data_IF_548325953573
#
_entry.id   IF_548325953573
#
_cell.length_a   1.000
_cell.length_b   1.000
_cell.length_c   1.000
_cell.angle_alpha   90.00
_cell.angle_beta   90.00
_cell.angle_gamma   90.00
#
_symmetry.space_group_name_H-M   'P 1'
#
loop_
_entity.id
_entity.type
_entity.pdbx_description
1 polymer ?
#
# COMPACT_ATOMS: atom_id res chain seq x y z
N UNK A 1 0.22 -4.18 -13.71
CA UNK A 1 0.33 -4.83 -12.62
C UNK A 1 1.75 -5.07 -12.45
N UNK A 2 2.84 -4.35 -11.74
CA UNK A 2 4.79 -4.65 -11.70
C UNK A 2 4.08 -6.35 -10.98
N UNK A 3 5.25 -7.14 -11.58
CA UNK A 3 5.40 -7.95 -10.59
C UNK A 3 6.23 -8.47 -10.03
N UNK A 4 6.17 -8.17 -8.66
CA UNK A 4 8.03 -8.34 -8.02
C UNK A 4 8.19 -10.11 -7.86
N UNK A 5 9.14 -10.73 -7.51
CA UNK A 5 9.29 -11.74 -7.27
C UNK A 5 9.38 -12.35 -5.70
N UNK A 6 9.03 -13.62 -5.46
CA UNK A 6 9.08 -14.18 -4.01
C UNK A 6 10.29 -13.45 -3.05
N UNK A 7 11.52 -13.50 -3.85
CA UNK A 7 12.64 -13.43 -3.31
C UNK A 7 13.09 -11.67 -2.74
N UNK A 8 12.25 -11.10 -3.99
CA UNK A 8 12.03 -9.59 -4.13
C UNK A 8 11.11 -9.13 -2.24
N UNK A 9 10.03 -10.31 -2.24
CA UNK A 9 9.32 -10.21 -0.93
C UNK A 9 9.98 -10.72 0.27
N UNK A 10 11.26 -11.36 0.19
CA UNK A 10 11.47 -11.71 1.48
C UNK A 10 12.79 -10.96 1.50
N UNK A 11 13.05 -9.81 0.56
CA UNK A 11 14.12 -9.28 1.44
C UNK A 11 13.43 -7.55 1.83
N UNK A 12 12.28 -7.34 0.47
CA UNK A 12 11.61 -6.58 1.20
C UNK A 12 11.02 -6.69 2.93
N UNK A 13 10.87 -7.73 3.35
CA UNK A 13 10.11 -8.38 4.78
C UNK A 13 11.50 -8.02 5.44
N UNK A 14 12.95 -8.54 4.91
CA UNK A 14 13.92 -7.89 6.33
C UNK A 14 14.05 -6.76 6.16
N UNK A 15 13.67 -5.72 4.63
CA UNK A 15 14.40 -4.29 4.89
C UNK A 15 12.88 -3.57 5.56
N UNK A 16 12.49 -4.02 5.64
CA UNK A 16 10.93 -3.47 5.99
C UNK A 16 10.73 -4.38 8.06
N UNK A 17 11.30 -5.24 8.31
CA UNK A 17 11.26 -5.55 9.72
C UNK A 17 11.95 -4.23 10.80
N UNK A 18 13.22 -3.77 10.45
CA UNK A 18 13.06 -1.63 11.12
C UNK A 18 12.29 -0.96 10.63
N UNK A 19 10.91 -1.09 10.21
CA UNK A 19 10.06 -0.34 9.73
C UNK A 19 8.97 -0.58 10.10
N UNK A 20 8.32 -1.20 9.36
CA UNK A 20 7.05 -2.56 10.20
C UNK A 20 7.38 -2.83 11.26
N UNK A 21 8.72 -3.04 11.68
CA UNK A 21 8.73 -3.31 13.20
C UNK A 21 9.65 -2.54 14.33
N UNK A 22 9.91 -1.00 13.76
CA UNK A 22 10.53 -0.46 14.30
C UNK A 22 9.60 0.62 15.33
N UNK A 23 10.08 1.24 16.33
CA UNK A 23 9.39 1.56 17.73
C UNK A 23 8.13 2.57 16.82
N UNK A 24 7.74 2.65 15.71
CA UNK A 24 6.75 3.62 15.31
C UNK A 24 5.62 3.23 14.76
N UNK A 25 5.64 2.13 14.37
CA UNK A 25 4.38 1.46 13.28
C UNK A 25 3.15 0.94 14.73
N UNK A 26 3.85 0.54 16.03
CA UNK A 26 2.72 1.05 17.11
C UNK A 26 1.56 1.75 17.38
N UNK A 27 2.09 2.95 16.99
CA UNK A 27 1.53 4.42 16.63
C UNK A 27 0.85 4.19 15.90
N UNK A 28 0.60 3.85 14.32
CA UNK A 28 -0.79 3.65 13.69
C UNK A 28 -1.58 2.86 14.31
N UNK A 29 -1.49 2.04 14.56
CA UNK A 29 -2.21 0.91 15.45
C UNK A 29 -3.30 1.50 16.30
N UNK A 30 -4.21 2.17 15.69
CA UNK A 30 -5.48 2.68 16.63
C UNK A 30 -6.02 1.66 17.32
N UNK A 31 -6.09 0.76 18.58
CA UNK A 31 -6.95 0.21 19.14
C UNK A 31 -6.22 -0.71 20.47
N UNK A 32 -7.14 -1.45 21.26
CA UNK A 32 -6.62 -1.69 22.91
C UNK A 32 -5.68 -2.67 22.66
N UNK A 33 -5.51 -3.42 21.08
CA UNK A 33 -4.30 -4.50 21.08
C UNK A 33 -3.88 -4.02 20.01
N UNK A 34 -2.16 -4.00 20.21
CA UNK A 34 -1.36 -4.08 19.13
C UNK A 34 -0.96 -5.33 18.42
N UNK A 35 -1.24 -5.02 17.43
CA UNK A 35 -0.77 -5.93 16.36
C UNK A 35 -0.27 -7.21 16.43
N UNK A 36 -0.20 -7.90 16.26
CA UNK A 36 0.70 -9.12 15.88
C UNK A 36 1.44 -9.18 14.78
N UNK A 37 2.48 -9.68 14.51
CA UNK A 37 3.52 -9.88 13.27
C UNK A 37 2.32 -11.00 12.32
N UNK A 38 1.74 -11.98 12.61
CA UNK A 38 1.10 -13.30 12.12
C UNK A 38 -0.25 -12.25 11.31
N UNK A 39 -0.83 -11.11 12.19
CA UNK A 39 -1.85 -10.19 11.64
C UNK A 39 -2.12 -9.06 10.50
N UNK A 40 -0.09 -9.31 9.99
CA UNK A 40 0.38 -8.05 8.99
C UNK A 40 0.07 -8.74 7.58
N UNK A 41 -0.42 -8.37 6.92
CA UNK A 41 -0.30 -8.38 5.62
C UNK A 41 0.23 -7.71 4.48
N UNK A 42 1.34 -8.21 4.11
CA UNK A 42 2.23 -7.15 2.80
C UNK A 42 1.52 -7.61 1.45
N UNK A 43 1.64 -6.85 0.66
CA UNK A 43 0.96 -6.62 -0.85
C UNK A 43 -0.34 -6.47 -1.27
N UNK A 44 -1.03 -5.84 -0.58
CA UNK A 44 -2.25 -5.92 -0.45
C UNK A 44 -2.53 -4.29 -1.44
N UNK A 45 -3.46 -4.30 -2.30
CA UNK A 45 -4.14 -3.47 -3.50
C UNK A 45 -5.32 -2.80 -2.15
N UNK A 46 -5.29 -1.61 -2.33
CA UNK A 46 -6.36 -0.71 -1.65
C UNK A 46 -6.53 0.81 -2.25
N UNK A 47 -7.38 1.59 -2.07
CA UNK A 47 -7.19 2.63 -2.31
C UNK A 47 -6.43 3.71 -1.60
N UNK A 48 -5.94 4.71 -2.25
CA UNK A 48 -5.02 5.37 -1.49
C UNK A 48 -5.50 6.21 -0.33
N UNK A 49 -6.04 7.05 -0.53
CA UNK A 49 -6.71 7.71 0.29
C UNK A 49 -5.67 8.40 1.24
N UNK A 50 -4.68 9.29 0.75
CA UNK A 50 -3.96 9.91 1.67
C UNK A 50 -2.48 9.10 1.76
N UNK A 51 -2.62 7.38 1.91
CA UNK A 51 -1.35 6.96 2.49
C UNK A 51 0.30 7.01 1.93
N UNK A 52 -0.17 6.90 0.36
CA UNK A 52 1.38 7.82 -0.39
C UNK A 52 0.75 8.71 -0.33
N UNK A 53 0.94 10.50 0.25
CA UNK A 53 0.61 11.66 -0.30
C UNK A 53 0.71 12.25 -1.17
N UNK A 54 1.68 12.02 -1.66
CA UNK A 54 1.81 12.58 -3.45
C UNK A 54 1.76 11.47 -4.29
N UNK A 55 0.81 10.73 -4.54
CA UNK A 55 -0.01 9.91 -5.20
C UNK A 55 -1.80 10.44 -5.36
N UNK A 56 -2.38 10.13 -6.25
CA UNK A 56 -3.66 10.66 -6.07
C UNK A 56 -4.71 10.06 -5.44
N UNK A 57 -5.60 10.11 -4.83
CA UNK A 57 -6.50 9.23 -3.62
C UNK A 57 -7.41 8.34 -4.23
N UNK A 58 -7.67 8.37 -5.16
CA UNK A 58 -8.35 7.57 -6.14
C UNK A 58 -7.75 6.25 -6.74
N UNK A 59 -5.95 5.90 -6.52
CA UNK A 59 -5.95 4.94 -7.48
C UNK A 59 -5.30 3.95 -6.22
N UNK A 60 -5.36 2.84 -6.94
CA UNK A 60 -5.23 1.45 -6.29
C UNK A 60 -3.84 1.34 -6.34
N UNK A 61 -3.50 1.30 -4.39
CA UNK A 61 -1.96 1.18 -4.30
C UNK A 61 -1.76 -0.46 -3.82
N UNK A 62 -0.45 -0.53 -4.10
CA UNK A 62 -0.31 -2.00 -3.00
C UNK A 62 0.28 -1.58 -1.59
N UNK A 63 0.22 -1.88 -0.75
CA UNK A 63 1.03 -1.99 0.53
C UNK A 63 1.08 -2.32 1.91
N UNK A 64 1.22 -2.76 2.82
CA UNK A 64 1.49 -3.51 3.69
C UNK A 64 -0.20 -2.76 5.08
N UNK A 65 -0.70 -3.62 5.02
CA UNK A 65 -2.09 -3.74 6.15
C UNK A 65 -1.67 -4.30 7.41
N UNK A 66 -2.45 -4.23 8.57
CA UNK A 66 -2.98 -5.29 9.84
C UNK A 66 -4.18 -5.04 9.64
N UNK A 67 -4.94 -6.35 9.23
CA UNK A 67 -5.90 -6.89 9.38
C UNK A 67 -6.39 -7.41 11.20
N UNK A 68 -7.54 -7.01 11.55
CA UNK A 68 -8.09 -7.28 12.49
C UNK A 68 -9.92 -7.71 12.26
N UNK A 69 -10.62 -8.14 12.89
CA UNK A 69 -11.68 -8.47 12.97
C UNK A 69 -12.93 -7.85 12.51
N UNK A 70 -12.65 -6.61 12.94
CA UNK A 70 -13.45 -5.21 11.94
C UNK A 70 -13.24 -4.57 10.75
N UNK A 71 -11.75 -4.76 10.33
CA UNK A 71 -11.27 -3.83 9.30
C UNK A 71 -9.48 -3.70 8.92
N UNK A 72 -9.32 -3.66 7.54
CA UNK A 72 -8.38 -3.43 7.20
C UNK A 72 -7.68 -1.87 7.72
N UNK A 73 -6.48 -1.57 8.41
CA UNK A 73 -5.79 -0.82 8.98
C UNK A 73 -4.54 -0.54 7.95
N UNK A 74 -4.52 0.29 6.82
CA UNK A 74 -3.09 0.17 5.74
C UNK A 74 -2.10 1.23 6.46
N UNK A 75 -0.82 0.55 6.38
CA UNK A 75 0.51 1.60 6.97
C UNK A 75 0.34 2.82 6.09
N UNK A 76 0.91 4.13 6.64
CA UNK A 76 0.78 5.37 6.03
C UNK A 76 2.68 4.94 5.61
N UNK A 77 2.68 5.37 4.13
CA UNK A 77 3.89 5.51 3.69
C UNK A 77 4.14 6.83 3.68
N UNK A 78 3.74 7.69 3.27
CA UNK A 78 4.24 9.04 3.41
C UNK A 78 4.67 9.34 1.39
N UNK A 79 5.36 10.48 1.53
CA UNK A 79 5.45 10.89 0.05
C UNK A 79 6.80 9.72 -0.73
N UNK A 80 6.51 9.31 -1.67
CA UNK A 80 7.80 8.56 -2.45
C UNK A 80 8.44 9.85 -3.35
N UNK A 81 9.82 9.10 -3.50
CA UNK A 81 10.60 9.71 -4.27
C UNK A 81 10.11 10.45 -5.84
N UNK A 82 10.37 11.70 -6.07
CA UNK A 82 9.78 12.05 -7.77
C UNK A 82 9.98 11.08 -8.77
N UNK A 83 10.89 10.62 -9.14
CA UNK A 83 11.28 9.72 -10.26
C UNK A 83 10.36 8.16 -9.97
N UNK A 84 9.91 8.11 -8.54
CA UNK A 84 9.04 6.46 -8.33
C UNK A 84 7.56 6.91 -8.51
N UNK A 85 7.10 8.29 -7.88
CA UNK A 85 6.27 8.68 -8.04
C UNK A 85 5.46 9.24 -10.25
N UNK A 86 6.69 9.75 -10.40
CA UNK A 86 6.61 9.75 -11.82
C UNK A 86 5.68 8.70 -12.67
N UNK A 87 6.38 7.68 -12.70
CA UNK A 87 6.19 6.03 -13.38
C UNK A 87 4.65 5.59 -12.66
N UNK A 88 4.52 5.56 -11.65
CA UNK A 88 3.55 5.16 -10.67
C UNK A 88 1.96 5.90 -10.90
N UNK A 89 2.25 6.97 -11.24
CA UNK A 89 1.01 8.00 -11.99
C UNK A 89 0.50 7.74 -13.11
N UNK A 90 1.57 7.41 -14.43
CA UNK A 90 1.41 7.00 -15.39
C UNK A 90 0.78 5.70 -15.66
N UNK A 91 1.10 4.48 -14.51
CA UNK A 91 0.42 3.50 -14.44
C UNK A 91 -1.00 3.37 -14.16
N UNK A 92 -0.98 4.09 -12.72
CA UNK A 92 -2.65 4.93 -12.08
C UNK A 92 -3.37 5.22 -13.14
N UNK A 93 -3.03 6.15 -14.19
CA UNK A 93 -3.84 7.20 -15.01
C UNK A 93 -4.34 6.33 -16.30
N UNK A 94 -3.31 5.24 -16.80
CA UNK A 94 -3.68 4.17 -18.21
C UNK A 94 -4.64 3.57 -17.31
N UNK A 95 -4.62 2.82 -16.38
CA UNK A 95 -5.34 2.03 -15.64
C UNK A 95 -6.87 2.72 -15.36
N UNK A 96 -7.04 3.92 -14.95
CA UNK A 96 -8.17 5.27 -14.81
C UNK A 96 -8.72 4.82 -16.13
N UNK A 97 -8.21 5.20 -17.34
CA UNK A 97 -8.55 5.71 -18.82
C UNK A 97 -8.85 4.16 -18.90
N UNK A 98 -8.66 3.25 -18.88
CA UNK A 98 -9.10 2.02 -19.75
C UNK A 98 -10.68 1.73 -18.85
N UNK A 99 -10.06 1.46 -17.73
CA UNK A 99 -11.41 1.55 -16.69
C UNK A 99 -12.77 2.22 -17.10
N UNK A 100 -12.51 3.59 -17.32
CA UNK A 100 -13.55 4.65 -17.97
C UNK A 100 -14.27 4.43 -19.23
N UNK A 101 -12.98 3.58 -20.32
CA UNK A 101 -13.63 3.34 -21.52
C UNK A 101 -14.87 1.69 -21.54
N UNK A 102 -14.22 0.61 -20.48
CA UNK A 102 -15.21 -0.52 -20.34
C UNK A 102 -16.50 0.31 -19.90
N UNK A 103 -16.36 1.21 -18.86
CA UNK A 103 -17.79 1.17 -18.36
C UNK A 103 -18.73 2.44 -19.33
N UNK A 104 -17.99 2.78 -20.28
CA UNK A 104 -18.98 3.55 -21.13
C UNK A 104 -19.78 3.06 -22.42
N UNK A 105 -19.45 1.54 -22.47
CA UNK A 105 -19.67 0.79 -23.01
C UNK A 105 -21.03 -0.50 -22.83
N UNK A 106 -21.59 -0.27 -21.28
CA UNK A 106 -23.15 -0.62 -20.74
C UNK A 106 -23.48 0.68 -20.78
#
# INVERSE_FOLDING_TARGET
>A
MLFFSDAWFKEMDKSLRPWVGGRDWRHQAHGSHLPRWEDVLAGINIPNEGMVSNLPDWGIIEVSVYADSVKIHPFHVGPLPKGVVTILSIGLTLGALFRSQVYKKT
#
